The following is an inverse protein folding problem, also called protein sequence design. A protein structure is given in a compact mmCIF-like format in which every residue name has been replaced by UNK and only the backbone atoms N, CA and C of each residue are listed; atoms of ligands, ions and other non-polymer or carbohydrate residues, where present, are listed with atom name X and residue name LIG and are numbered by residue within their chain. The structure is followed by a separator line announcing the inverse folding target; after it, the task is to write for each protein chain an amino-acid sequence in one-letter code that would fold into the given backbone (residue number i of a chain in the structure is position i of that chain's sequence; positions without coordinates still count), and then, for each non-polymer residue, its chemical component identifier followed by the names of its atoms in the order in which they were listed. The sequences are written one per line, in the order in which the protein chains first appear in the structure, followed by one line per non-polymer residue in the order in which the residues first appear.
data_IF_503955626284
#
_entry.id   IF_503955626284
#
_cell.length_a   1.000
_cell.length_b   1.000
_cell.length_c   1.000
_cell.angle_alpha   90.00
_cell.angle_beta   90.00
_cell.angle_gamma   90.00
#
_symmetry.space_group_name_H-M   'P 1'
#
loop_
_entity.id
_entity.type
_entity.pdbx_description
1 polymer ?
#
# COMPACT_ATOMS: atom_id res chain seq x y z
N UNK A 1 -25.47 6.85 -7.40
CA UNK A 1 -25.94 7.05 -8.54
C UNK A 1 -25.40 8.92 -9.02
N UNK A 2 -23.82 8.92 -9.51
CA UNK A 2 -23.70 7.76 -10.94
C UNK A 2 -23.10 6.60 -10.94
N UNK A 3 -22.06 6.38 -9.99
CA UNK A 3 -21.17 5.52 -9.71
C UNK A 3 -20.02 5.56 -11.16
N UNK A 4 -19.61 6.62 -11.44
CA UNK A 4 -19.06 7.00 -12.75
C UNK A 4 -17.55 6.64 -12.16
N UNK A 5 -16.82 5.63 -12.94
CA UNK A 5 -15.83 4.98 -12.52
C UNK A 5 -14.40 5.74 -14.07
N UNK A 6 -13.71 6.23 -13.43
CA UNK A 6 -12.78 6.35 -14.46
C UNK A 6 -11.40 6.62 -13.89
N UNK A 7 -10.62 5.89 -14.43
CA UNK A 7 -8.94 5.48 -14.26
C UNK A 7 -8.18 6.68 -14.62
N UNK A 8 -7.35 7.09 -13.55
CA UNK A 8 -6.50 8.04 -13.49
C UNK A 8 -5.16 7.60 -14.38
N UNK A 9 -3.96 6.94 -13.32
CA UNK A 9 -2.73 6.11 -13.69
C UNK A 9 -3.26 4.59 -12.98
N UNK A 10 -1.76 4.10 -13.35
CA UNK A 10 -1.11 3.23 -12.82
C UNK A 10 0.11 3.04 -12.40
N UNK A 11 0.71 2.93 -11.37
CA UNK A 11 2.41 2.45 -11.17
C UNK A 11 2.89 1.70 -11.51
N UNK A 12 3.49 0.35 -12.14
CA UNK A 12 4.23 -0.72 -12.17
C UNK A 12 5.40 -0.99 -11.29
N UNK A 13 4.89 -0.47 -9.85
CA UNK A 13 6.05 -0.89 -9.20
C UNK A 13 5.61 -0.47 -7.33
N UNK A 14 6.06 -1.03 -6.47
CA UNK A 14 5.71 -0.55 -5.23
C UNK A 14 5.81 0.87 -4.94
N UNK A 15 4.99 1.69 -4.49
CA UNK A 15 5.03 3.07 -3.91
C UNK A 15 4.36 2.94 -2.59
N UNK A 16 4.37 4.52 -2.12
CA UNK A 16 4.29 5.35 -0.80
C UNK A 16 2.92 4.54 -0.66
N UNK A 17 1.99 4.49 -1.18
CA UNK A 17 1.05 3.91 -0.56
C UNK A 17 0.58 2.10 -0.34
N UNK A 18 1.94 1.54 -1.36
CA UNK A 18 1.55 -0.13 -0.81
C UNK A 18 2.70 -0.02 0.41
N UNK A 19 3.62 1.03 0.99
CA UNK A 19 4.24 1.02 2.04
C UNK A 19 2.96 0.95 2.97
N UNK A 20 2.64 2.16 2.93
CA UNK A 20 1.04 1.98 3.70
C UNK A 20 0.23 1.24 4.10
N UNK A 21 -0.19 0.57 3.06
CA UNK A 21 -1.21 -0.97 2.87
C UNK A 21 -0.28 -2.19 3.67
N UNK A 22 0.81 -2.34 3.54
CA UNK A 22 1.57 -3.02 3.79
C UNK A 22 1.49 -3.22 5.43
N UNK A 23 1.75 -1.68 6.44
CA UNK A 23 1.36 -1.69 7.55
C UNK A 23 0.28 -1.36 8.30
N UNK A 24 -0.91 -0.60 6.75
CA UNK A 24 -2.21 -0.85 7.05
C UNK A 24 -2.54 -2.31 7.80
N UNK A 25 -2.47 -3.57 6.61
CA UNK A 25 -2.50 -4.53 6.43
C UNK A 25 -1.47 -6.05 7.40
N UNK A 26 -0.53 -5.35 7.69
CA UNK A 26 0.80 -6.07 8.19
C UNK A 26 1.33 -7.42 6.77
N UNK A 27 0.60 -6.98 5.20
CA UNK A 27 0.97 -8.39 4.37
C UNK A 27 1.95 -7.68 3.53
N UNK A 28 3.08 -8.02 3.55
CA UNK A 28 4.38 -7.54 3.16
C UNK A 28 4.35 -7.69 2.11
N UNK A 29 4.04 -6.81 1.02
CA UNK A 29 3.66 -6.62 -0.44
C UNK A 29 5.01 -6.81 -1.29
N UNK A 30 5.87 -5.78 -0.70
CA UNK A 30 7.79 -5.73 -1.32
C UNK A 30 8.30 -7.04 -1.45
N UNK A 31 7.58 -7.42 -0.25
CA UNK A 31 8.84 -8.85 0.14
C UNK A 31 7.94 -9.85 -0.58
N UNK A 32 6.91 -9.91 -0.81
CA UNK A 32 5.71 -11.34 -1.66
C UNK A 32 6.23 -10.47 -2.90
N UNK A 33 6.40 -9.71 -3.62
CA UNK A 33 6.37 -8.63 -4.89
C UNK A 33 7.90 -9.63 -4.97
N UNK A 34 8.77 -9.51 -4.49
CA UNK A 34 10.46 -9.76 -4.36
C UNK A 34 10.41 -11.15 -4.68
N UNK A 35 9.32 -12.38 -4.49
CA UNK A 35 9.65 -13.71 -4.12
C UNK A 35 9.13 -13.91 -5.60
N UNK A 36 7.78 -13.30 -5.81
CA UNK A 36 6.88 -13.24 -7.25
C UNK A 36 8.21 -13.42 -8.39
N UNK A 37 8.61 -12.11 -8.17
CA UNK A 37 9.67 -11.80 -9.55
C UNK A 37 10.83 -12.85 -9.82
N UNK A 38 11.08 -13.82 -8.43
CA UNK A 38 11.76 -15.44 -8.94
C UNK A 38 11.04 -16.54 -9.02
N UNK A 39 9.69 -16.30 -9.62
CA UNK A 39 9.47 -17.66 -10.16
C UNK A 39 8.32 -18.16 -9.35
N UNK A 40 7.89 -17.11 -7.72
CA UNK A 40 7.06 -18.10 -6.79
C UNK A 40 5.75 -17.51 -7.39
N UNK A 41 4.54 -18.40 -6.91
CA UNK A 41 3.40 -18.13 -6.73
C UNK A 41 2.79 -17.64 -5.64
N UNK A 42 1.61 -16.56 -5.58
CA UNK A 42 0.99 -16.59 -4.10
C UNK A 42 0.48 -17.67 -2.70
N UNK A 43 0.02 -19.27 -3.78
CA UNK A 43 -0.30 -19.99 -2.75
C UNK A 43 0.76 -20.34 -2.49
N UNK A 44 2.31 -20.30 -2.84
CA UNK A 44 3.84 -21.44 -2.64
C UNK A 44 4.54 -20.37 -1.07
N UNK A 45 3.58 -19.03 -1.05
CA UNK A 45 4.47 -18.16 0.51
C UNK A 45 3.39 -18.00 1.29
N UNK A 46 4.10 -18.69 2.41
CA UNK A 46 3.56 -18.56 3.65
C UNK A 46 3.30 -16.68 4.04
N UNK A 47 2.56 -16.70 4.61
CA UNK A 47 2.07 -15.15 5.51
C UNK A 47 2.49 -15.27 6.75
N UNK A 48 3.79 -14.24 6.60
CA UNK A 48 4.69 -13.49 7.40
C UNK A 48 3.80 -13.61 8.76
N UNK A 49 2.61 -13.07 9.17
CA UNK A 49 1.66 -12.63 10.16
C UNK A 49 0.88 -14.16 10.89
N UNK A 50 0.41 -14.86 10.38
CA UNK A 50 -0.45 -15.87 10.48
C UNK A 50 0.62 -17.21 10.61
N UNK A 51 1.67 -17.05 9.94
CA UNK A 51 2.79 -18.56 9.86
C UNK A 51 1.86 -19.51 8.98
N UNK A 52 0.21 -19.78 8.91
CA UNK A 52 -0.11 -21.06 8.34
C UNK A 52 -1.19 -20.63 7.51
N UNK A 53 -1.70 -19.91 6.73
CA UNK A 53 -2.26 -19.56 5.72
C UNK A 53 -1.09 -18.73 4.36
N UNK A 54 -1.66 -19.05 3.26
CA UNK A 54 -0.70 -18.70 1.91
C UNK A 54 -0.94 -17.40 2.19
N UNK A 55 -0.39 -16.66 1.29
CA UNK A 55 -0.28 -15.08 0.84
C UNK A 55 -1.67 -14.78 -0.67
N UNK A 56 -2.03 -16.15 -0.78
CA UNK A 56 -3.33 -15.91 -1.72
C UNK A 56 -4.88 -15.89 -1.02
N UNK A 57 -4.54 -14.58 0.00
CA UNK A 57 -5.90 -14.26 0.10
C UNK A 57 -5.81 -12.66 0.17
N UNK A 58 -7.33 -12.14 0.51
CA UNK A 58 -6.89 -10.69 0.62
C UNK A 58 -7.72 -10.91 2.14
N UNK A 59 -6.64 -9.56 3.06
CA UNK A 59 -6.68 -9.21 4.10
C UNK A 59 -8.09 -8.68 4.60
N UNK A 60 -8.56 -8.94 5.68
CA UNK A 60 -9.94 -7.94 6.27
C UNK A 60 -9.21 -7.42 7.64
N UNK A 61 -9.95 -6.80 7.73
CA UNK A 61 -9.72 -5.76 8.77
C UNK A 61 -10.37 -5.62 9.41
N UNK A 62 -10.36 -5.21 10.81
CA UNK A 62 -11.32 -4.97 11.98
C UNK A 62 -10.96 -3.54 12.84
N UNK A 63 -10.15 -2.95 12.24
CA UNK A 63 -9.89 -1.43 12.27
C UNK A 63 -9.61 -0.25 11.46
N UNK A 64 -9.75 0.85 11.50
CA UNK A 64 -9.54 1.69 10.47
C UNK A 64 -8.02 2.50 10.81
N UNK A 65 -7.29 2.54 9.82
CA UNK A 65 -6.29 3.04 9.48
C UNK A 65 -5.80 4.55 8.68
N UNK A 66 -5.35 5.33 9.53
CA UNK A 66 -5.43 6.91 8.98
C UNK A 66 -3.98 7.29 8.30
N UNK A 67 -3.91 8.18 7.80
CA UNK A 67 -2.83 8.63 7.48
C UNK A 67 -2.69 10.35 6.97
N UNK A 68 -1.89 10.53 7.81
CA UNK A 68 -2.00 12.15 7.43
C UNK A 68 -0.66 12.79 6.98
N UNK A 69 -0.47 13.68 5.96
CA UNK A 69 0.57 13.88 5.46
C UNK A 69 1.46 15.44 6.19
N UNK A 70 3.06 14.79 6.52
CA UNK A 70 3.41 16.05 6.97
C UNK A 70 3.88 17.26 6.14
N UNK A 71 3.79 18.48 6.70
CA UNK A 71 4.93 19.36 5.92
C UNK A 71 5.72 20.17 6.90
N UNK A 72 6.41 21.07 6.02
CA UNK A 72 7.43 21.82 6.70
C UNK A 72 7.87 22.97 6.26
N UNK A 73 6.69 23.98 6.00
CA UNK A 73 6.26 25.27 5.21
C UNK A 73 7.09 26.16 6.09
N UNK A 74 7.80 25.84 7.32
CA UNK A 74 8.24 26.58 8.22
C UNK A 74 9.44 26.83 7.57
N UNK A 75 10.20 25.82 6.56
CA UNK A 75 11.32 25.91 6.17
C UNK A 75 11.63 26.96 4.94
N UNK A 76 10.20 27.44 4.26
CA UNK A 76 10.42 27.49 2.89
C UNK A 76 9.38 29.33 3.07
N UNK A 77 9.69 30.00 3.51
CA UNK A 77 8.48 31.08 3.40
C UNK A 77 8.28 31.57 2.46
N UNK A 78 8.52 31.76 1.12
CA UNK A 78 8.03 32.23 -0.14
C UNK A 78 7.42 31.22 -0.32
N UNK A 79 7.56 29.91 0.02
CA UNK A 79 6.41 28.83 -1.20
C UNK A 79 4.79 29.14 -0.67
N UNK A 80 4.00 28.98 -1.52
CA UNK A 80 2.72 28.82 -1.18
C UNK A 80 2.10 27.54 -0.65
N UNK A 81 1.29 27.43 0.58
CA UNK A 81 1.28 26.53 1.32
C UNK A 81 -0.21 25.84 1.00
N UNK A 82 -0.32 26.19 0.16
CA UNK A 82 -1.78 25.92 -0.19
C UNK A 82 -2.37 24.34 -1.31
N UNK A 83 -2.94 23.71 -1.24
CA UNK A 83 -3.25 22.56 -1.93
C UNK A 83 -4.48 22.88 -3.00
N UNK A 84 -4.86 22.83 -4.31
CA UNK A 84 -6.02 23.32 -4.96
C UNK A 84 -6.41 21.92 -5.55
#
# INVERSE_FOLDING_TARGET
ADGRLIVIEMNPRVSRSSALASKATGFPIAKIAAKLAIGYTLDEIVNDITKETPACFEPTLDYVVVKAPRFAFEKFPGADTTLT
#
